data_IF_154915147319
#
_entry.id   IF_154915147319
#
_cell.length_a   1.000
_cell.length_b   1.000
_cell.length_c   1.000
_cell.angle_alpha   90.00
_cell.angle_beta   90.00
_cell.angle_gamma   90.00
#
_symmetry.space_group_name_H-M   'P 1'
#
loop_
_entity.id
_entity.type
_entity.pdbx_description
1 polymer ?
#
# COMPACT_ATOMS: atom_id res chain seq x y z
N UNK A 1 -0.81 8.39 13.43
CA UNK A 1 -1.44 8.39 11.96
C UNK A 1 -2.57 7.98 12.53
N UNK A 2 -3.53 9.21 11.97
CA UNK A 2 -5.06 9.63 12.71
C UNK A 2 -5.71 9.10 11.56
N UNK A 3 -6.94 8.75 12.26
CA UNK A 3 -7.96 7.77 11.16
C UNK A 3 -8.85 9.60 10.65
N UNK A 4 -8.83 9.17 9.59
CA UNK A 4 -9.50 10.24 8.39
C UNK A 4 -8.25 10.62 7.89
N UNK A 5 -6.66 11.12 8.05
CA UNK A 5 -5.88 11.49 7.53
C UNK A 5 -5.43 10.67 6.29
N UNK A 6 -4.77 11.01 5.34
CA UNK A 6 -4.28 10.49 3.78
C UNK A 6 -3.08 9.75 4.25
N UNK A 7 -3.16 8.61 3.90
CA UNK A 7 -1.89 7.56 4.15
C UNK A 7 -1.16 8.32 2.86
N UNK A 8 0.38 8.33 3.51
CA UNK A 8 1.41 8.52 2.54
C UNK A 8 1.45 7.76 1.41
N UNK A 9 1.97 8.36 0.29
CA UNK A 9 2.14 7.47 -1.01
C UNK A 9 3.32 6.35 -1.15
N UNK A 10 2.96 5.39 -0.73
CA UNK A 10 3.91 4.36 -0.09
C UNK A 10 4.71 3.39 -1.40
N UNK A 11 5.54 3.65 -1.93
CA UNK A 11 6.28 2.18 -3.21
C UNK A 11 6.88 1.48 -2.86
N UNK A 12 6.30 -0.13 -3.59
CA UNK A 12 7.02 -1.29 -2.94
C UNK A 12 6.91 -2.34 -4.90
N UNK A 13 7.77 -3.30 -4.33
CA UNK A 13 8.13 -4.22 -5.44
C UNK A 13 6.77 -5.06 -5.28
N UNK A 14 6.45 -5.28 -6.36
CA UNK A 14 5.20 -6.63 -6.39
C UNK A 14 5.81 -7.97 -6.27
N UNK A 15 4.70 -8.87 -6.41
CA UNK A 15 5.42 -10.41 -6.87
C UNK A 15 6.47 -10.52 -7.94
N UNK A 16 6.08 -9.98 -8.87
CA UNK A 16 6.77 -9.72 -10.25
C UNK A 16 7.67 -8.52 -10.47
N UNK A 17 8.36 -8.16 -9.45
CA UNK A 17 9.36 -7.36 -8.80
C UNK A 17 8.83 -5.92 -9.62
N UNK A 18 7.72 -5.67 -10.15
CA UNK A 18 7.28 -4.48 -10.42
C UNK A 18 7.17 -3.14 -9.27
N UNK A 19 7.26 -1.64 -9.75
CA UNK A 19 7.29 -0.26 -8.68
C UNK A 19 6.03 -0.44 -8.92
N UNK A 20 5.14 -0.91 -7.73
CA UNK A 20 3.57 -0.08 -7.22
C UNK A 20 3.86 0.83 -6.61
N UNK A 21 2.40 1.62 -6.14
CA UNK A 21 2.86 2.56 -5.62
C UNK A 21 1.15 2.42 -5.05
N UNK A 22 1.03 2.98 -3.78
CA UNK A 22 -0.78 2.62 -3.07
C UNK A 22 -1.62 3.91 -3.99
N UNK A 23 -1.02 4.77 -4.23
CA UNK A 23 -1.74 5.31 -5.19
C UNK A 23 -2.48 5.20 -6.64
N UNK A 24 -1.78 4.07 -7.08
CA UNK A 24 -1.89 3.31 -8.38
C UNK A 24 -4.05 2.64 -7.94
N UNK A 25 -3.97 2.93 -6.39
CA UNK A 25 -5.17 1.71 -6.29
C UNK A 25 -6.47 2.94 -5.91
N UNK A 26 -6.16 3.78 -6.27
CA UNK A 26 -7.09 4.84 -6.09
C UNK A 26 -8.84 4.78 -6.35
N UNK A 27 -9.57 4.81 -5.68
CA UNK A 27 -11.16 4.65 -6.10
C UNK A 27 -11.43 3.23 -5.85
N UNK A 28 -10.58 2.28 -5.54
CA UNK A 28 -10.60 0.94 -5.21
C UNK A 28 -11.00 1.19 -3.26
N UNK A 29 -11.64 -0.24 -3.08
CA UNK A 29 -11.43 -0.75 -0.95
C UNK A 29 -9.90 -1.56 -1.41
N UNK A 30 -9.60 -1.50 -0.61
CA UNK A 30 -7.77 -1.50 0.09
C UNK A 30 -7.71 -2.21 1.28
N UNK A 31 -7.12 -2.91 1.58
CA UNK A 31 -6.86 -3.47 2.60
C UNK A 31 -4.97 -3.61 2.39
N UNK A 32 -4.61 -2.67 3.15
CA UNK A 32 -3.18 -2.81 3.72
C UNK A 32 -3.05 -3.96 4.53
N UNK A 33 -2.06 -4.91 4.34
CA UNK A 33 -2.00 -5.82 5.62
C UNK A 33 -0.16 -6.04 5.59
N UNK A 34 0.56 -5.60 7.16
CA UNK A 34 2.02 -5.76 7.33
C UNK A 34 2.11 -7.02 7.88
N UNK A 35 2.99 -7.92 7.47
CA UNK A 35 3.21 -9.26 8.15
C UNK A 35 4.95 -9.56 7.61
N UNK A 36 5.14 -10.29 9.25
CA UNK A 36 6.40 -11.01 8.74
C UNK A 36 6.63 -12.44 9.41
N UNK A 37 7.32 -13.52 8.78
CA UNK A 37 7.17 -14.40 9.43
C UNK A 37 8.60 -14.56 9.94
N UNK A 38 9.21 -14.68 11.03
CA UNK A 38 9.95 -14.89 12.14
C UNK A 38 9.52 -16.22 12.06
#
# INVERSE_FOLDING_TARGET
MQVGQPVPDVELADLDGNRVKLSDFRGKRVAVFSWASW
#
